data_IF_764396200846
#
_entry.id   IF_764396200846
#
_cell.length_a   1.000
_cell.length_b   1.000
_cell.length_c   1.000
_cell.angle_alpha   90.00
_cell.angle_beta   90.00
_cell.angle_gamma   90.00
#
_symmetry.space_group_name_H-M   'P 1'
#
loop_
_entity.id
_entity.type
_entity.pdbx_description
1 polymer ?
#
# COMPACT_ATOMS: atom_id res chain seq x y z
N UNK A 1 40.31 -48.22 -13.66
CA UNK A 1 39.52 -47.74 -12.23
C UNK A 1 39.41 -46.48 -12.56
N UNK A 2 37.94 -45.74 -12.02
CA UNK A 2 37.85 -44.32 -12.55
C UNK A 2 38.65 -43.94 -11.21
N UNK A 3 39.90 -43.19 -11.59
CA UNK A 3 39.97 -41.83 -10.36
C UNK A 3 39.30 -40.81 -9.80
N UNK A 4 38.70 -41.24 -8.51
CA UNK A 4 38.14 -39.84 -7.93
C UNK A 4 39.09 -39.22 -7.59
N UNK A 5 38.83 -37.86 -8.05
CA UNK A 5 39.50 -36.58 -7.55
C UNK A 5 39.21 -35.92 -6.85
N UNK A 6 39.53 -36.44 -5.31
CA UNK A 6 39.12 -35.48 -5.00
C UNK A 6 39.07 -34.01 -4.34
N UNK A 7 38.39 -33.29 -3.67
CA UNK A 7 38.34 -32.03 -3.68
C UNK A 7 39.59 -31.22 -2.61
N UNK A 8 40.41 -30.38 -2.73
CA UNK A 8 41.61 -30.07 -1.83
C UNK A 8 41.31 -29.19 -0.60
N UNK A 9 41.50 -29.40 0.18
CA UNK A 9 41.49 -28.11 1.57
C UNK A 9 41.66 -26.86 1.51
N UNK A 10 42.53 -26.41 0.55
CA UNK A 10 43.10 -25.34 -0.14
C UNK A 10 42.05 -25.04 -1.44
N UNK A 11 41.50 -25.71 -2.08
CA UNK A 11 40.45 -25.10 -3.20
C UNK A 11 39.08 -24.74 -2.14
N UNK A 12 38.87 -25.59 -1.00
CA UNK A 12 37.82 -25.44 -0.43
C UNK A 12 37.63 -24.07 0.98
N UNK A 13 39.42 -23.67 1.24
CA UNK A 13 39.44 -22.15 2.23
C UNK A 13 39.48 -20.84 0.83
N UNK A 14 39.93 -21.38 -0.26
CA UNK A 14 39.67 -19.86 -1.24
C UNK A 14 38.39 -19.18 -1.54
N UNK A 15 37.57 -20.37 -1.91
CA UNK A 15 36.07 -20.27 -1.91
C UNK A 15 35.44 -19.90 -1.14
N UNK A 16 35.84 -20.47 0.47
CA UNK A 16 35.01 -19.44 1.58
C UNK A 16 35.78 -18.19 1.90
N UNK A 17 37.18 -18.19 1.83
CA UNK A 17 37.45 -16.65 1.91
C UNK A 17 36.34 -15.55 0.45
N UNK A 18 36.51 -16.39 -0.69
CA UNK A 18 35.65 -15.61 -1.37
C UNK A 18 33.92 -14.59 -1.17
N UNK A 19 33.21 -16.25 -0.60
CA UNK A 19 32.24 -15.97 -0.29
C UNK A 19 31.86 -14.73 0.92
N UNK A 20 32.89 -15.15 2.12
CA UNK A 20 32.86 -14.38 2.94
C UNK A 20 33.47 -12.47 2.60
N UNK A 21 34.07 -12.09 1.93
CA UNK A 21 34.31 -11.11 1.00
C UNK A 21 33.12 -10.78 0.35
N UNK A 22 32.22 -11.39 -0.66
CA UNK A 22 31.50 -10.97 -1.30
C UNK A 22 29.77 -10.59 -0.37
N UNK A 23 29.91 -11.53 0.57
CA UNK A 23 28.94 -11.47 1.55
C UNK A 23 28.62 -10.62 2.58
N UNK A 24 30.38 -10.06 3.19
CA UNK A 24 30.34 -8.69 3.90
C UNK A 24 29.69 -7.72 2.99
N UNK A 25 29.87 -7.41 1.24
CA UNK A 25 29.55 -6.13 0.26
C UNK A 25 28.08 -6.20 -0.06
N UNK A 26 27.69 -7.85 -0.38
CA UNK A 26 26.15 -7.67 -1.02
C UNK A 26 25.18 -7.80 -0.15
N UNK A 27 25.03 -7.86 1.20
CA UNK A 27 24.28 -7.64 2.21
C UNK A 27 23.85 -6.50 1.99
N UNK A 28 24.74 -5.46 2.39
CA UNK A 28 23.72 -4.10 2.89
C UNK A 28 23.71 -3.28 1.52
N UNK A 29 24.44 -3.69 0.43
CA UNK A 29 23.75 -3.21 -1.03
C UNK A 29 22.43 -3.89 -1.23
N UNK A 30 22.22 -5.42 -1.07
CA UNK A 30 20.93 -5.89 -1.43
C UNK A 30 19.80 -5.20 -0.70
N UNK A 31 19.92 -5.44 0.99
CA UNK A 31 19.17 -4.27 1.54
C UNK A 31 18.52 -2.91 1.42
N UNK A 32 19.53 -2.46 0.78
CA UNK A 32 19.12 -0.79 0.22
C UNK A 32 18.27 -1.09 -0.83
N UNK A 33 18.45 -1.96 -2.03
CA UNK A 33 17.61 -2.42 -3.15
C UNK A 33 16.31 -2.55 -2.65
N UNK A 34 16.19 -3.84 -1.69
CA UNK A 34 14.70 -3.87 -1.56
C UNK A 34 14.29 -2.60 -1.09
N UNK A 35 14.90 -2.55 -0.10
CA UNK A 35 14.38 -0.86 0.54
C UNK A 35 13.44 -0.04 -0.32
N UNK A 36 14.34 0.67 -1.34
CA UNK A 36 13.98 0.95 -2.57
C UNK A 36 12.74 0.87 -3.48
N UNK A 37 12.76 -0.16 -3.89
CA UNK A 37 11.88 -1.66 -4.29
C UNK A 37 10.37 -1.15 -3.72
N UNK A 38 10.13 -1.42 -2.36
CA UNK A 38 9.50 -1.11 -1.30
C UNK A 38 8.80 0.22 -1.45
N UNK A 39 9.79 1.13 -1.09
CA UNK A 39 9.22 2.50 -1.83
C UNK A 39 8.37 2.92 -2.40
N UNK A 40 9.00 2.40 -3.63
CA UNK A 40 8.33 2.75 -5.22
C UNK A 40 7.20 2.01 -5.35
N UNK A 41 7.27 1.08 -4.94
CA UNK A 41 5.79 0.11 -4.72
C UNK A 41 4.66 0.35 -3.72
N UNK A 42 4.75 1.23 -2.60
CA UNK A 42 4.48 2.07 -1.60
C UNK A 42 3.31 3.29 -2.21
N UNK A 43 4.44 3.96 -2.92
CA UNK A 43 3.89 4.95 -3.73
C UNK A 43 3.38 5.01 -5.10
N UNK A 44 3.58 3.78 -5.56
CA UNK A 44 2.34 3.36 -6.74
C UNK A 44 1.04 2.84 -6.23
N UNK A 45 0.93 2.05 -5.60
CA UNK A 45 -0.24 1.63 -4.60
C UNK A 45 -0.73 2.92 -3.90
N UNK A 46 -0.47 4.22 -3.86
CA UNK A 46 -0.92 5.32 -3.50
C UNK A 46 -1.48 6.10 -4.16
N UNK A 47 -1.02 6.16 -5.60
CA UNK A 47 -1.27 6.52 -6.48
C UNK A 47 -2.08 5.94 -7.55
N UNK A 48 -2.24 4.73 -7.33
CA UNK A 48 -3.17 3.63 -8.00
C UNK A 48 -4.85 3.87 -7.00
N UNK A 49 -4.68 3.86 -6.00
CA UNK A 49 -5.83 3.73 -5.38
C UNK A 49 -6.40 5.69 -5.16
N UNK A 50 -5.55 6.49 -5.21
CA UNK A 50 -5.80 7.86 -5.47
C UNK A 50 -6.85 7.92 -6.66
N UNK A 51 -6.01 7.57 -8.11
CA UNK A 51 -6.75 7.71 -9.13
C UNK A 51 -7.86 6.44 -9.51
N UNK A 52 -8.30 5.88 -8.83
CA UNK A 52 -8.89 5.09 -8.66
C UNK A 52 -10.34 5.55 -7.43
N UNK A 53 -10.33 6.21 -6.85
CA UNK A 53 -11.05 7.55 -6.24
C UNK A 53 -11.55 8.20 -7.29
N UNK A 54 -10.76 9.21 -7.55
CA UNK A 54 -10.86 10.33 -8.79
C UNK A 54 -11.09 10.25 -10.05
N UNK A 55 -11.38 8.72 -10.58
CA UNK A 55 -11.56 7.69 -11.43
C UNK A 55 -13.33 7.82 -11.01
N UNK A 56 -13.45 7.17 -10.24
CA UNK A 56 -15.40 7.18 -9.66
C UNK A 56 -16.06 8.26 -9.37
N UNK A 57 -15.17 9.66 -8.28
CA UNK A 57 -16.01 10.72 -8.53
C UNK A 57 -16.08 11.37 -9.73
N UNK A 58 -14.99 11.21 -10.73
CA UNK A 58 -15.34 11.99 -12.16
C UNK A 58 -16.24 11.31 -12.44
N UNK A 59 -16.24 9.69 -12.94
CA UNK A 59 -17.73 8.83 -13.53
C UNK A 59 -18.87 9.59 -12.65
N UNK A 60 -18.88 9.63 -11.79
CA UNK A 60 -20.17 10.48 -10.91
C UNK A 60 -20.49 12.36 -11.20
N UNK A 61 -19.69 12.59 -11.88
CA UNK A 61 -19.85 13.83 -12.65
C UNK A 61 -20.74 13.39 -13.93
N UNK A 62 -20.75 12.34 -14.52
CA UNK A 62 -21.32 11.91 -15.86
C UNK A 62 -22.38 11.35 -15.50
N UNK A 63 -22.41 10.52 -14.54
CA UNK A 63 -23.23 9.23 -14.39
C UNK A 63 -24.02 9.44 -13.07
N UNK A 64 -25.26 8.56 -12.62
CA UNK A 64 -26.00 8.61 -11.91
C UNK A 64 -25.68 7.68 -11.17
N UNK A 65 -24.79 7.07 -10.91
CA UNK A 65 -23.83 5.33 -10.52
C UNK A 65 -22.99 5.09 -10.84
N UNK A 66 -22.13 4.75 -10.15
CA UNK A 66 -21.04 3.91 -9.76
C UNK A 66 -20.82 2.88 -9.43
N UNK A 67 -20.40 1.32 -10.21
CA UNK A 67 -20.28 0.29 -9.53
C UNK A 67 -18.91 0.14 -8.76
N UNK A 68 -19.49 -0.40 -7.47
CA UNK A 68 -17.93 -0.34 -6.44
C UNK A 68 -18.23 -1.66 -6.04
N UNK A 69 -17.50 -2.23 -4.96
CA UNK A 69 -17.26 -3.34 -4.87
C UNK A 69 -17.76 -3.48 -3.15
N UNK A 70 -19.02 -3.90 -2.77
CA UNK A 70 -19.94 -3.74 -1.37
C UNK A 70 -18.83 -4.98 -0.08
N UNK A 71 -19.12 -4.33 1.32
CA UNK A 71 -17.71 -4.86 2.19
C UNK A 71 -18.19 -6.02 2.99
N UNK A 72 -19.61 -6.38 2.26
CA UNK A 72 -19.61 -8.03 2.85
C UNK A 72 -19.40 -9.28 2.55
N UNK A 73 -19.04 -8.92 0.79
CA UNK A 73 -18.75 -9.94 -0.17
C UNK A 73 -17.94 -9.98 -1.58
N UNK A 74 -17.30 -8.57 -1.33
CA UNK A 74 -17.02 -8.30 -2.68
C UNK A 74 -17.28 -7.99 -3.91
N UNK A 75 -18.14 -8.56 -4.21
CA UNK A 75 -19.38 -8.45 -5.28
C UNK A 75 -19.56 -6.44 -5.85
N UNK A 76 -20.12 -6.67 -6.56
CA UNK A 76 -20.03 -5.81 -7.44
C UNK A 76 -21.78 -4.82 -7.34
N UNK A 77 -21.84 -3.69 -6.59
CA UNK A 77 -23.21 -2.86 -6.17
C UNK A 77 -22.62 -1.57 -6.68
N UNK A 78 -24.24 -1.39 -7.74
CA UNK A 78 -24.34 0.43 -7.86
C UNK A 78 -24.77 1.09 -6.82
N UNK A 79 -23.66 2.13 -6.76
CA UNK A 79 -23.73 2.67 -5.65
C UNK A 79 -24.03 4.21 -6.22
N UNK A 80 -25.07 4.62 -5.85
CA UNK A 80 -25.68 6.19 -6.04
C UNK A 80 -24.95 7.40 -6.11
N UNK A 81 -24.46 8.18 -7.12
CA UNK A 81 -23.50 9.58 -6.88
C UNK A 81 -23.96 10.85 -6.26
N UNK A 82 -25.28 9.97 -5.90
CA UNK A 82 -25.97 11.60 -5.12
C UNK A 82 -25.75 11.26 -3.72
N UNK A 83 -24.95 10.01 -3.14
CA UNK A 83 -24.94 10.06 -1.74
C UNK A 83 -23.34 11.23 -1.34
N UNK A 84 -23.85 11.49 -0.09
CA UNK A 84 -22.99 11.89 0.77
C UNK A 84 -21.18 11.31 0.50
N UNK A 85 -20.80 12.30 1.01
CA UNK A 85 -18.70 11.75 0.69
C UNK A 85 -18.66 11.06 2.33
N UNK A 86 -19.44 11.46 2.85
CA UNK A 86 -19.01 10.29 4.32
C UNK A 86 -19.35 8.71 3.38
N UNK A 87 -20.41 8.27 2.90
CA UNK A 87 -21.13 7.34 2.65
C UNK A 87 -19.90 6.87 1.08
N UNK A 88 -19.97 7.99 0.27
CA UNK A 88 -18.65 7.40 -1.03
C UNK A 88 -17.63 7.07 -0.42
N UNK A 89 -16.53 7.84 0.69
CA UNK A 89 -15.62 7.32 1.02
C UNK A 89 -15.59 6.15 1.70
N UNK A 90 -16.86 5.44 2.23
CA UNK A 90 -16.63 3.88 2.91
C UNK A 90 -16.59 2.82 1.26
N UNK A 91 -17.86 3.19 0.45
CA UNK A 91 -17.57 2.17 -0.73
C UNK A 91 -16.30 2.42 -1.71
N UNK A 92 -15.66 3.57 -1.61
CA UNK A 92 -14.67 3.21 -1.92
C UNK A 92 -13.10 2.83 -1.22
N UNK A 93 -13.60 2.80 0.37
CA UNK A 93 -12.84 2.10 1.06
C UNK A 93 -12.74 0.21 0.78
N UNK A 94 -14.20 -0.08 0.52
CA UNK A 94 -14.46 -1.13 0.69
C UNK A 94 -14.00 -1.85 -1.00
N UNK A 95 -14.32 -1.19 -2.10
CA UNK A 95 -13.68 -1.36 -3.03
C UNK A 95 -12.55 -1.50 -3.10
N UNK A 96 -11.34 -0.65 -2.38
CA UNK A 96 -10.28 -0.92 -2.47
C UNK A 96 -9.43 -1.84 -1.37
N UNK A 97 -10.10 -2.18 -0.45
CA UNK A 97 -10.19 -3.52 0.02
C UNK A 97 -10.02 -4.99 -0.34
N UNK A 98 -10.95 -4.95 -1.20
CA UNK A 98 -11.17 -5.91 -2.43
C UNK A 98 -10.78 -5.78 -3.76
N UNK A 99 -9.70 -4.51 -4.17
CA UNK A 99 -8.68 -4.27 -5.30
C UNK A 99 -7.81 -5.23 -5.16
N UNK A 100 -7.45 -6.57 -4.37
CA UNK A 100 -6.16 -6.72 -4.01
C UNK A 100 -4.69 -6.28 -4.01
N UNK A 101 -4.79 -5.15 -3.27
CA UNK A 101 -3.41 -4.26 -2.65
C UNK A 101 -2.80 -4.86 -1.97
N UNK A 102 -1.76 -5.34 -2.41
CA UNK A 102 -0.10 -5.69 -1.20
C UNK A 102 0.44 -4.70 -0.65
N UNK A 103 0.94 -4.99 0.13
CA UNK A 103 1.26 -4.00 1.16
C UNK A 103 3.01 -4.40 0.74
N UNK A 104 3.76 -3.87 0.16
CA UNK A 104 5.18 -4.04 -0.04
C UNK A 104 6.08 -4.25 0.92
N UNK A 105 6.02 -3.93 2.10
CA UNK A 105 6.89 -4.01 3.46
C UNK A 105 6.64 -5.20 4.38
N UNK A 106 4.71 -6.00 4.03
CA UNK A 106 4.45 -6.75 5.20
C UNK A 106 4.04 -7.63 4.17
N UNK A 107 3.94 -8.59 4.18
CA UNK A 107 2.72 -9.93 3.36
C UNK A 107 1.16 -9.46 3.87
N UNK A 108 0.61 -8.50 4.04
CA UNK A 108 -0.24 -7.97 4.21
C UNK A 108 -1.25 -7.83 3.38
N UNK A 109 -2.52 -6.90 3.51
CA UNK A 109 -3.38 -6.46 2.43
C UNK A 109 -3.15 -4.72 2.54
N UNK A 110 -2.79 -4.06 1.85
CA UNK A 110 -2.75 -2.41 1.78
C UNK A 110 -3.62 -1.76 2.81
N UNK A 111 -4.76 -2.01 2.90
CA UNK A 111 -6.04 -1.71 3.83
C UNK A 111 -6.58 -2.47 5.24
N UNK A 112 -6.29 -2.39 6.12
CA UNK A 112 -6.32 -3.64 7.33
C UNK A 112 -7.46 -3.94 7.54
N UNK A 113 -8.35 -5.60 7.70
CA UNK A 113 -8.88 -6.08 8.18
C UNK A 113 -9.68 -5.45 9.30
N UNK A 114 -8.50 -5.11 10.14
CA UNK A 114 -9.12 -4.24 12.08
C UNK A 114 -9.70 -3.26 11.74
N UNK A 115 -10.03 -2.68 10.37
CA UNK A 115 -9.63 -1.02 10.49
C UNK A 115 -11.55 -0.43 10.67
N UNK A 116 -12.36 -1.43 10.53
CA UNK A 116 -13.65 -1.52 10.99
C UNK A 116 -13.97 0.04 11.49
N UNK A 117 -12.96 0.79 12.33
CA UNK A 117 -13.27 1.37 13.38
C UNK A 117 -12.99 3.04 12.40
N UNK A 118 -12.01 2.97 10.87
CA UNK A 118 -11.64 4.25 9.84
C UNK A 118 -12.86 4.85 9.93
N UNK A 119 -14.32 4.41 9.48
CA UNK A 119 -15.06 5.27 8.58
C UNK A 119 -16.38 6.15 9.31
N UNK A 120 -16.27 6.15 10.75
CA UNK A 120 -17.24 7.23 11.31
C UNK A 120 -16.75 8.81 11.86
N UNK A 121 -15.99 8.92 12.13
CA UNK A 121 -15.57 10.22 12.75
C UNK A 121 -14.84 11.15 12.00
N UNK A 122 -15.70 12.58 11.81
CA UNK A 122 -15.12 13.59 10.92
C UNK A 122 -13.57 14.48 11.59
N UNK A 123 -13.03 14.50 10.35
CA UNK A 123 -11.60 14.55 10.72
C UNK A 123 -11.50 16.06 11.33
N UNK A 124 -11.56 16.04 12.05
CA UNK A 124 -11.10 17.52 13.21
C UNK A 124 -9.68 16.87 14.11
N UNK A 125 -9.42 16.07 14.30
CA UNK A 125 -8.56 15.67 14.72
C UNK A 125 -7.47 14.84 14.25
N UNK A 126 -5.97 15.42 14.65
CA UNK A 126 -4.97 15.61 13.59
C UNK A 126 -4.15 13.73 13.88
N UNK A 127 -5.06 13.09 15.13
CA UNK A 127 -4.09 11.93 15.44
C UNK A 127 -4.72 10.47 14.97
N UNK A 128 -5.51 10.91 13.62
CA UNK A 128 -6.87 9.41 13.00
C UNK A 128 -5.90 9.51 11.69
N UNK A 129 -6.41 8.50 10.60
CA UNK A 129 -6.14 7.93 8.94
C UNK A 129 -4.63 8.12 9.23
N UNK A 130 -3.86 7.72 10.47
CA UNK A 130 -2.41 7.11 10.59
C UNK A 130 -2.66 5.76 9.55
N UNK A 131 -2.05 5.37 8.79
CA UNK A 131 -1.72 3.64 8.85
C UNK A 131 -1.19 3.04 9.34
N UNK A 132 -1.43 1.68 9.92
CA UNK A 132 -0.58 0.85 10.14
C UNK A 132 0.76 -0.15 10.18
N UNK A 133 1.57 1.65 9.88
CA UNK A 133 2.95 0.97 10.01
C UNK A 133 3.20 1.48 7.85
N UNK A 134 4.44 1.13 8.03
CA UNK A 134 5.04 1.17 6.70
C UNK A 134 4.37 0.20 5.15
N UNK A 135 3.79 0.73 4.23
CA UNK A 135 3.30 0.44 3.10
C UNK A 135 1.65 0.20 2.95
N UNK A 136 1.42 0.90 4.28
CA UNK A 136 -0.24 0.86 4.40
C UNK A 136 -1.14 2.00 4.10
N UNK A 137 -2.63 2.20 3.89
CA UNK A 137 -3.39 2.97 3.58
C UNK A 137 -4.06 3.54 4.36
N UNK A 138 -4.81 4.52 4.34
CA UNK A 138 -5.82 5.15 5.28
C UNK A 138 -6.63 6.13 4.23
N UNK A 139 -7.97 5.81 4.59
CA UNK A 139 -8.84 6.75 3.67
C UNK A 139 -10.27 7.45 4.66
N UNK A 140 -10.16 9.07 4.60
CA UNK A 140 -11.31 9.08 5.20
C UNK A 140 -12.13 10.36 4.75
N UNK A 141 -12.83 10.82 5.13
CA UNK A 141 -13.88 12.02 5.00
C UNK A 141 -13.62 13.40 6.20
N UNK A 142 -13.70 14.35 5.41
CA UNK A 142 -13.70 15.43 6.19
C UNK A 142 -14.63 16.52 6.11
N UNK A 143 -15.47 17.44 6.79
CA UNK A 143 -16.48 18.15 6.54
C UNK A 143 -16.62 19.04 5.97
N UNK A 144 -15.92 19.05 4.63
CA UNK A 144 -15.65 20.30 3.55
C UNK A 144 -15.91 19.40 2.33
N UNK A 145 -16.75 17.56 2.06
CA UNK A 145 -16.90 17.50 1.40
C UNK A 145 -15.66 16.53 0.85
N UNK A 146 -14.46 16.34 1.57
CA UNK A 146 -13.65 15.74 1.56
C UNK A 146 -13.01 14.89 1.33
N UNK A 147 -13.15 13.68 0.52
CA UNK A 147 -12.20 12.51 1.03
C UNK A 147 -10.63 12.63 0.92
N UNK A 148 -10.41 12.71 1.94
CA UNK A 148 -8.25 12.22 1.69
C UNK A 148 -8.04 10.51 1.81
N UNK A 149 -6.82 10.47 0.66
CA UNK A 149 -6.15 9.18 1.12
C UNK A 149 -4.77 9.90 1.85
N UNK A 150 -4.23 9.05 2.83
CA UNK A 150 -2.87 8.90 3.25
C UNK A 150 -2.41 7.55 3.18
N UNK A 151 -1.25 7.51 2.51
CA UNK A 151 -0.37 6.28 2.75
C UNK A 151 1.21 6.25 3.27
N UNK A 152 1.59 5.36 4.48
CA UNK A 152 2.72 5.31 4.64
C UNK A 152 4.15 4.90 4.01
N UNK A 153 4.53 5.34 2.80
CA UNK A 153 5.93 5.03 1.53
C UNK A 153 7.00 4.37 2.41
N UNK A 154 7.23 5.09 3.82
CA UNK A 154 8.90 4.81 4.47
C UNK A 154 10.03 5.68 3.75
N UNK A 155 10.68 6.18 4.34
CA UNK A 155 11.80 6.14 3.99
C UNK A 155 13.08 5.86 3.63
N UNK A 156 13.99 6.52 3.18
CA UNK A 156 15.55 5.15 2.57
C UNK A 156 16.51 4.94 4.08
N UNK A 157 16.02 5.94 5.24
CA UNK A 157 16.87 5.81 6.67
C UNK A 157 15.91 4.67 7.42
N UNK A 158 14.89 4.07 6.84
CA UNK A 158 13.73 3.80 7.84
C UNK A 158 12.62 3.90 8.43
N UNK A 159 12.80 5.62 8.09
CA UNK A 159 11.80 6.34 8.88
C UNK A 159 10.39 6.38 8.34
N UNK A 160 9.17 6.92 8.66
CA UNK A 160 7.89 6.76 7.82
C UNK A 160 8.04 7.79 7.69
N UNK A 161 7.40 7.71 6.24
CA UNK A 161 6.99 8.93 5.28
C UNK A 161 6.05 8.95 4.61
N UNK A 162 4.76 10.13 4.81
CA UNK A 162 3.89 9.88 4.39
C UNK A 162 3.15 10.81 3.10
N UNK A 163 2.21 10.32 2.39
CA UNK A 163 2.33 10.78 1.33
C UNK A 163 0.67 11.11 1.42
N UNK A 164 0.24 12.56 1.49
CA UNK A 164 -1.22 12.69 1.54
C UNK A 164 -1.82 13.24 0.13
N UNK A 165 -3.10 12.99 -0.13
CA UNK A 165 -3.72 13.52 -1.28
C UNK A 165 -5.55 13.67 -0.58
N UNK A 166 -5.86 14.51 -0.81
CA UNK A 166 -7.15 15.36 -1.01
C UNK A 166 -7.80 15.36 -2.10
N UNK A 167 -9.07 15.00 -2.25
CA UNK A 167 -9.96 15.09 -3.27
C UNK A 167 -11.35 15.59 -2.73
N UNK A 168 -11.87 16.12 -3.74
CA UNK A 168 -13.28 17.38 -3.90
C UNK A 168 -13.70 16.06 -3.88
N UNK A 169 -15.29 15.41 -3.54
CA UNK A 169 -16.50 14.97 -3.80
C UNK A 169 -17.21 16.40 -4.49
N UNK A 170 -18.11 16.39 -5.73
CA UNK A 170 -18.64 17.66 -6.03
C UNK A 170 -19.95 17.44 -4.91
#
# INVERSE_FOLDING_TARGET
MKHAKGFTLIELLIVVAIIGVLAAVGIPMYNGYITAAKIKAAKENHIRARDMIVAGLTHCAAATHITLMREKDGKQENVSCSLDAKFMAAYFYFHLKHAEFVNPYRQKKLFSDDSEEMFYYDADDPTWGYPDGRGSSSIWYSGKNTITIKSNIGADNGSDFFLTDSLIGE
#
